data_IF_773686735823
#
_entry.id   IF_773686735823
#
_cell.length_a   1.000
_cell.length_b   1.000
_cell.length_c   1.000
_cell.angle_alpha   90.00
_cell.angle_beta   90.00
_cell.angle_gamma   90.00
#
_symmetry.space_group_name_H-M   'P 1'
#
loop_
_entity.id
_entity.type
_entity.pdbx_description
1 polymer ?
#
# COMPACT_ATOMS: atom_id res chain seq x y z
N UNK A 1 7.03 -2.36 -17.71
CA UNK A 1 7.01 -1.55 -16.99
C UNK A 1 8.22 -1.36 -16.09
N UNK A 2 9.13 -0.36 -16.22
CA UNK A 2 10.20 -0.22 -15.33
C UNK A 2 10.24 -1.12 -13.42
N UNK A 3 10.99 -1.56 -12.98
CA UNK A 3 10.78 -2.14 -11.82
C UNK A 3 11.02 -1.00 -10.96
N UNK A 4 11.36 -0.17 -10.76
CA UNK A 4 11.38 0.79 -9.55
C UNK A 4 9.65 1.98 -9.64
N UNK A 5 9.21 1.83 -10.41
CA UNK A 5 7.69 2.05 -11.12
C UNK A 5 6.46 1.40 -9.91
N UNK A 6 6.81 0.25 -10.30
CA UNK A 6 5.87 -1.20 -9.49
C UNK A 6 5.38 -0.78 -8.16
N UNK A 7 6.39 -0.14 -7.23
CA UNK A 7 6.11 -0.13 -5.75
C UNK A 7 4.52 1.03 -6.08
N UNK A 8 5.24 2.42 -6.69
CA UNK A 8 3.98 3.54 -6.87
C UNK A 8 2.79 2.92 -7.73
N UNK A 9 2.70 1.83 -8.35
CA UNK A 9 1.45 1.18 -9.24
C UNK A 9 1.00 0.34 -7.90
N UNK A 10 1.51 -0.64 -7.42
CA UNK A 10 0.70 -0.80 -6.35
C UNK A 10 0.35 -0.36 -5.31
N UNK A 11 0.70 1.13 -4.86
CA UNK A 11 0.41 1.93 -4.24
C UNK A 11 -1.24 2.59 -4.46
N UNK A 12 -1.20 3.25 -5.95
CA UNK A 12 -1.76 3.67 -6.36
C UNK A 12 -3.25 2.39 -6.19
N UNK A 13 -3.14 1.58 -6.68
CA UNK A 13 -4.09 0.29 -6.38
C UNK A 13 -4.39 -0.05 -5.10
N UNK A 14 -3.62 -0.27 -3.86
CA UNK A 14 -4.15 -0.12 -2.82
C UNK A 14 -5.06 1.13 -2.09
N UNK A 15 -4.59 2.38 -2.84
CA UNK A 15 -5.27 3.66 -2.42
C UNK A 15 -6.87 3.21 -3.26
N UNK A 16 -7.18 2.32 -4.41
CA UNK A 16 -8.33 2.33 -4.72
C UNK A 16 -8.74 1.13 -3.90
N UNK A 17 -8.07 -0.08 -3.63
CA UNK A 17 -8.83 -0.77 -2.93
C UNK A 17 -7.95 -1.77 -1.85
N UNK A 18 -7.77 -1.06 -0.81
CA UNK A 18 -6.61 -1.88 0.37
C UNK A 18 -6.85 -3.25 0.34
N UNK A 19 -7.87 -4.30 0.04
CA UNK A 19 -7.60 -5.93 0.22
C UNK A 19 -7.08 -6.52 -1.10
N UNK A 20 -6.35 -5.76 -1.62
CA UNK A 20 -5.72 -6.75 -2.29
C UNK A 20 -4.12 -6.69 -1.94
N UNK A 21 -3.91 -8.07 -1.19
CA UNK A 21 -2.82 -8.56 -0.13
C UNK A 21 -1.74 -8.18 -1.25
N UNK A 22 -1.49 -9.00 -2.45
CA UNK A 22 -0.38 -9.09 -3.48
C UNK A 22 -0.06 -7.59 -3.69
N UNK A 23 -1.05 -6.41 -3.87
CA UNK A 23 -0.30 -5.31 -4.24
C UNK A 23 -0.08 -3.82 -2.71
N UNK A 24 -1.03 -4.74 -1.59
CA UNK A 24 -0.29 -4.04 -0.28
C UNK A 24 1.19 -4.34 0.27
N UNK A 25 1.57 -5.49 0.07
CA UNK A 25 2.16 -6.15 0.57
C UNK A 25 3.75 -5.69 -0.36
N UNK A 26 3.36 -5.22 -1.85
CA UNK A 26 4.16 -4.78 -3.07
C UNK A 26 4.73 -3.20 -2.21
N UNK A 27 3.74 -2.59 -2.28
CA UNK A 27 3.61 -1.31 -1.50
C UNK A 27 4.28 -0.86 0.03
N UNK A 28 4.14 -1.70 0.71
CA UNK A 28 4.52 -1.69 2.19
C UNK A 28 6.57 -1.73 2.18
N UNK A 29 6.81 -3.15 1.54
CA UNK A 29 8.07 -3.57 1.15
C UNK A 29 8.93 -2.32 -0.03
N UNK A 30 8.00 -1.92 -0.65
CA UNK A 30 8.99 -0.67 -1.31
C UNK A 30 9.60 0.16 -0.42
N UNK A 31 10.06 1.10 -1.64
CA UNK A 31 11.13 2.11 -0.93
C UNK A 31 10.13 3.18 0.00
N UNK A 32 9.21 2.85 -0.32
CA UNK A 32 8.03 4.66 -0.04
C UNK A 32 7.90 3.87 1.68
N UNK A 33 7.70 2.60 1.90
CA UNK A 33 7.15 2.66 3.58
C UNK A 33 8.48 1.98 4.23
N UNK A 34 9.12 0.98 3.62
CA UNK A 34 10.81 0.54 4.00
C UNK A 34 10.20 -0.69 5.39
N UNK A 35 9.21 -1.21 4.61
CA UNK A 35 8.85 -2.67 5.42
C UNK A 35 9.66 -4.03 4.73
N UNK A 36 10.03 -4.43 5.72
CA UNK A 36 11.03 -5.94 5.01
C UNK A 36 10.01 -7.19 5.46
N UNK A 37 10.22 -8.29 4.59
CA UNK A 37 9.40 -9.71 4.43
C UNK A 37 9.25 -9.99 6.23
N UNK A 38 10.53 -9.86 6.97
CA UNK A 38 9.73 -10.03 8.36
C UNK A 38 9.16 -9.18 8.85
N UNK A 39 9.20 -7.87 8.60
CA UNK A 39 8.07 -7.11 9.61
C UNK A 39 6.50 -7.69 8.90
N UNK A 40 5.91 -7.66 7.57
CA UNK A 40 5.26 -8.79 7.38
C UNK A 40 4.71 -10.11 7.80
N UNK A 41 5.48 -11.03 7.99
CA UNK A 41 5.45 -11.95 8.61
C UNK A 41 4.95 -11.94 10.34
N UNK A 42 5.57 -10.65 11.07
CA UNK A 42 5.70 -10.44 12.39
C UNK A 42 4.39 -9.61 12.21
N UNK A 43 3.67 -8.63 11.49
CA UNK A 43 2.18 -8.43 11.01
C UNK A 43 1.11 -9.23 11.69
N UNK A 44 1.02 -9.98 10.71
CA UNK A 44 0.11 -11.16 10.33
C UNK A 44 0.62 -12.56 11.47
N UNK A 45 1.72 -12.69 12.19
CA UNK A 45 1.63 -13.30 13.54
C UNK A 45 0.90 -12.51 14.82
N UNK A 46 1.29 -11.31 14.52
CA UNK A 46 0.23 -10.62 15.88
C UNK A 46 -0.82 -10.32 15.45
N UNK A 47 -1.49 -10.16 14.50
CA UNK A 47 -2.28 -10.09 14.12
C UNK A 47 -3.21 -11.67 14.63
N UNK A 48 -2.92 -12.37 14.36
CA UNK A 48 -3.25 -13.78 14.52
C UNK A 48 -3.20 -14.03 16.16
N UNK A 49 -2.29 -13.75 16.64
CA UNK A 49 -2.21 -13.96 18.48
C UNK A 49 -3.25 -12.82 19.01
N UNK A 50 -3.93 -12.21 18.14
CA UNK A 50 -4.95 -11.27 18.78
C UNK A 50 -6.23 -11.83 18.33
N UNK A 51 -6.39 -12.17 17.61
CA UNK A 51 -7.52 -13.32 17.17
C UNK A 51 -7.51 -14.51 17.77
N UNK A 52 -6.68 -14.97 18.16
CA UNK A 52 -6.80 -16.01 19.06
C UNK A 52 -7.50 -15.70 20.33
N UNK A 53 -6.95 -14.52 20.99
CA UNK A 53 -6.84 -13.93 22.22
C UNK A 53 -8.44 -13.54 22.60
N UNK A 54 -9.10 -12.70 21.21
CA UNK A 54 -10.29 -12.43 21.39
C UNK A 54 -11.24 -13.52 21.25
N UNK A 55 -11.27 -14.86 20.65
CA UNK A 55 -12.16 -15.68 20.51
C UNK A 55 -12.17 -16.75 21.77
N UNK A 56 -10.63 -16.79 22.48
CA UNK A 56 -10.83 -17.24 24.20
C UNK A 56 -11.69 -16.53 24.88
N UNK A 57 -11.57 -15.22 25.06
CA UNK A 57 -12.04 -14.18 25.83
C UNK A 57 -14.04 -14.48 25.68
N UNK A 58 -14.55 -14.62 24.20
CA UNK A 58 -15.97 -14.40 23.95
C UNK A 58 -16.24 -15.92 24.18
N UNK A 59 -15.55 -17.30 24.64
CA UNK A 59 -15.99 -18.46 25.12
C UNK A 59 -16.54 -19.31 23.71
N UNK A 60 -16.09 -19.25 22.80
CA UNK A 60 -16.47 -19.36 21.21
C UNK A 60 -15.89 -20.59 21.33
N UNK A 61 -16.95 -21.68 20.77
CA UNK A 61 -16.66 -23.48 20.98
C UNK A 61 -16.27 -23.50 19.76
N UNK A 62 -15.49 -24.16 19.68
CA UNK A 62 -15.14 -24.63 18.21
C UNK A 62 -16.05 -25.30 17.14
N UNK A 63 -16.43 -23.52 16.31
CA UNK A 63 -17.58 -24.68 15.25
C UNK A 63 -16.34 -24.88 14.26
N UNK A 64 -16.21 -25.61 13.52
CA UNK A 64 -15.29 -25.90 12.31
C UNK A 64 -15.78 -25.95 11.52
N UNK A 65 -15.71 -23.81 11.10
CA UNK A 65 -15.32 -22.70 9.97
C UNK A 65 -13.95 -22.66 10.32
N UNK A 66 -13.38 -23.46 9.20
CA UNK A 66 -11.87 -22.61 8.61
C UNK A 66 -12.00 -20.83 9.24
N UNK A 67 -11.50 -20.55 10.38
CA UNK A 67 -11.51 -18.95 9.94
C UNK A 67 -10.90 -18.64 8.55
N UNK A 68 -11.17 -18.12 8.48
CA UNK A 68 -11.12 -17.06 6.64
C UNK A 68 -9.92 -16.35 6.86
N UNK A 69 -8.72 -16.47 6.61
CA UNK A 69 -7.62 -15.95 6.67
C UNK A 69 -8.05 -14.62 6.36
N UNK A 70 -7.33 -13.88 7.76
CA UNK A 70 -7.44 -12.36 7.36
C UNK A 70 -6.85 -11.68 6.50
N UNK A 71 -6.86 -10.90 6.11
CA UNK A 71 -6.30 -9.88 4.66
C UNK A 71 -5.51 -8.99 5.31
N UNK A 72 -4.24 -8.80 4.71
CA UNK A 72 -3.26 -8.17 5.08
C UNK A 72 -3.72 -6.73 5.60
N UNK A 73 -4.86 -5.88 5.37
CA UNK A 73 -5.20 -4.87 5.56
C UNK A 73 -5.52 -5.08 6.39
N UNK A 74 -6.96 -6.14 6.78
CA UNK A 74 -6.71 -6.56 8.21
C UNK A 74 -6.14 -6.67 9.31
N UNK A 75 -5.01 -7.51 8.81
CA UNK A 75 -4.13 -7.53 10.03
C UNK A 75 -3.55 -6.01 10.40
N UNK A 76 -3.27 -5.28 9.29
CA UNK A 76 -2.75 -3.74 10.08
C UNK A 76 -4.11 -3.11 10.98
N UNK A 77 -4.85 -3.11 10.26
CA UNK A 77 -5.73 -2.86 11.13
C UNK A 77 -6.29 -2.76 12.61
N UNK A 78 -5.93 -4.43 12.66
CA UNK A 78 -6.35 -5.17 13.64
C UNK A 78 -5.00 -5.07 15.01
N UNK A 79 -3.74 -4.88 14.07
CA UNK A 79 -2.64 -4.27 15.00
C UNK A 79 -2.66 -2.47 15.21
N UNK A 80 -3.13 -1.66 14.21
CA UNK A 80 -3.40 -0.22 14.59
C UNK A 80 -4.49 0.01 15.94
N UNK A 81 -5.14 -1.06 15.94
CA UNK A 81 -6.26 -0.55 17.30
C UNK A 81 -6.18 -1.50 18.32
N UNK A 82 -5.30 -2.67 18.14
CA UNK A 82 -5.10 -3.48 19.32
C UNK A 82 -3.69 -3.48 19.73
N UNK A 83 -2.98 -2.96 19.00
CA UNK A 83 -1.39 -3.58 19.43
C UNK A 83 -0.92 -2.28 20.08
N UNK A 84 0.15 -3.15 21.17
CA UNK A 84 0.99 -2.15 22.01
C UNK A 84 1.89 -1.64 21.79
N UNK A 85 1.70 -0.75 22.29
CA UNK A 85 3.21 0.40 21.91
C UNK A 85 4.63 -0.13 22.10
N UNK A 86 4.66 -0.32 20.35
CA UNK A 86 6.28 -0.71 20.55
C UNK A 86 6.43 -0.16 19.09
N UNK A 87 7.67 0.40 18.53
CA UNK A 87 8.19 0.76 17.57
C UNK A 87 7.79 -0.10 15.93
N UNK A 88 7.68 -1.37 16.43
CA UNK A 88 6.37 -1.81 15.37
C UNK A 88 5.79 -1.31 14.76
N UNK A 89 4.78 -1.51 16.37
CA UNK A 89 3.27 -1.10 15.93
C UNK A 89 3.12 0.45 15.63
N UNK A 90 3.93 1.23 15.85
CA UNK A 90 4.20 2.63 15.74
C UNK A 90 4.70 2.56 14.40
N UNK A 91 5.19 1.82 13.68
CA UNK A 91 6.40 1.94 12.09
C UNK A 91 4.62 1.13 11.26
N UNK A 92 3.53 0.60 11.82
CA UNK A 92 2.28 0.17 11.28
C UNK A 92 1.36 1.20 11.49
N UNK A 93 1.16 1.35 12.58
CA UNK A 93 0.25 3.01 12.54
C UNK A 93 0.24 3.92 11.94
N UNK A 94 1.49 4.77 11.28
CA UNK A 94 2.71 5.33 11.20
C UNK A 94 1.96 5.22 8.99
N UNK A 95 1.98 4.19 8.76
CA UNK A 95 2.03 3.68 7.52
C UNK A 95 0.10 3.39 7.20
N UNK A 96 -0.67 3.32 7.86
CA UNK A 96 -2.21 3.66 8.32
C UNK A 96 -2.46 4.40 8.09
N UNK A 97 -1.99 5.52 8.88
CA UNK A 97 -2.30 7.13 8.78
C UNK A 97 -2.20 7.73 7.36
N UNK A 98 -0.71 7.14 6.84
CA UNK A 98 -0.74 7.69 5.59
C UNK A 98 -1.31 7.57 4.10
N UNK A 99 -1.67 6.18 4.35
CA UNK A 99 -2.54 5.54 3.44
C UNK A 99 -3.93 5.97 3.43
N UNK A 100 -4.43 6.15 4.83
CA UNK A 100 -5.76 6.73 5.17
C UNK A 100 -6.08 8.40 4.65
N UNK A 101 -4.75 9.15 4.44
CA UNK A 101 -4.72 10.08 3.80
C UNK A 101 -4.47 10.48 2.78
N UNK A 102 -4.23 8.91 2.09
CA UNK A 102 -4.09 9.10 0.55
C UNK A 102 -5.17 8.85 0.01
N UNK A 103 -5.95 8.11 1.03
CA UNK A 103 -7.14 7.36 0.09
C UNK A 103 -8.41 8.60 0.27
N UNK A 104 -8.15 9.87 1.26
CA UNK A 104 -8.91 10.50 1.43
C UNK A 104 -9.02 11.31 0.47
N UNK A 105 -7.40 11.66 0.45
CA UNK A 105 -7.41 13.09 -1.07
C UNK A 105 -8.09 11.96 -2.45
N UNK A 106 -7.47 10.50 -2.47
CA UNK A 106 -8.31 10.70 -3.95
C UNK A 106 -9.56 10.28 -4.13
N UNK A 107 -10.58 10.64 -3.45
CA UNK A 107 -11.92 10.80 -3.18
C UNK A 107 -12.50 12.11 -4.44
N UNK A 108 -11.07 13.28 -3.99
CA UNK A 108 -11.27 14.70 -4.33
C UNK A 108 -10.93 15.49 -5.26
N UNK A 109 -9.52 14.99 -5.04
CA UNK A 109 -8.31 15.76 -5.76
C UNK A 109 -7.83 14.91 -7.08
N UNK A 110 -7.52 15.54 -7.74
CA UNK A 110 -7.08 15.27 -9.10
C UNK A 110 -5.99 14.50 -8.82
N UNK A 111 -6.04 13.29 -9.88
CA UNK A 111 -4.49 12.62 -9.94
C UNK A 111 -3.05 13.09 -9.60
N UNK A 112 -2.45 14.00 -10.59
CA UNK A 112 -1.62 14.67 -10.42
C UNK A 112 -1.19 15.84 -8.93
N UNK A 113 -2.54 15.96 -7.76
CA UNK A 113 -1.88 16.36 -6.85
C UNK A 113 -1.84 15.14 -5.77
N UNK A 114 -2.65 13.81 -6.49
CA UNK A 114 -2.65 12.29 -5.50
C UNK A 114 -1.36 12.56 -5.50
N UNK A 115 -0.30 12.20 -7.14
CA UNK A 115 1.14 11.72 -6.94
C UNK A 115 1.99 12.50 -6.27
N UNK A 116 1.47 13.74 -6.23
CA UNK A 116 2.93 15.15 -5.76
C UNK A 116 2.69 14.75 -4.32
N UNK A 117 1.80 14.66 -3.88
CA UNK A 117 1.87 14.01 -2.35
C UNK A 117 2.15 12.68 -2.32
N UNK A 118 1.77 12.25 -3.05
CA UNK A 118 2.81 10.43 -2.36
C UNK A 118 4.27 10.90 -2.88
N UNK A 119 4.34 11.18 -3.42
CA UNK A 119 5.94 11.82 -3.91
C UNK A 119 6.94 12.58 -2.82
N UNK A 120 6.06 13.54 -1.99
CA UNK A 120 6.37 14.20 -0.56
C UNK A 120 6.41 13.88 0.17
N UNK A 121 5.53 13.52 0.69
CA UNK A 121 5.04 12.26 1.64
C UNK A 121 5.87 10.80 1.80
N UNK A 122 6.35 10.27 1.02
CA UNK A 122 6.98 9.03 1.50
C UNK A 122 8.62 9.47 0.76
N UNK A 123 8.97 10.56 0.45
CA UNK A 123 10.21 10.75 -0.38
C UNK A 123 10.37 9.93 -1.22
N UNK A 124 9.73 9.37 -1.78
CA UNK A 124 9.87 8.20 -2.96
C UNK A 124 10.75 8.70 -4.16
N UNK A 125 11.13 10.34 -4.46
CA UNK A 125 12.32 10.81 -5.72
C UNK A 125 13.39 10.96 -4.80
N UNK A 126 13.38 10.98 -3.56
CA UNK A 126 14.72 11.25 -2.80
C UNK A 126 15.24 9.55 -3.24
N UNK A 127 14.25 8.80 -2.73
CA UNK A 127 14.95 7.14 -2.09
C UNK A 127 15.29 6.66 -3.81
N UNK A 128 14.95 7.14 -5.14
CA UNK A 128 14.90 6.60 -5.95
C UNK A 128 16.85 7.55 -6.73
N UNK A 129 16.31 8.41 -6.24
CA UNK A 129 17.81 9.44 -6.35
C UNK A 129 19.06 8.90 -6.11
N UNK A 130 19.22 8.24 -4.90
CA UNK A 130 20.42 7.80 -4.28
C UNK A 130 20.57 6.23 -4.98
N UNK A 131 19.63 5.51 -5.95
CA UNK A 131 19.90 4.29 -6.30
C UNK A 131 20.90 4.40 -7.72
N UNK A 132 21.71 3.71 -8.10
CA UNK A 132 22.21 4.24 -9.41
C UNK A 132 21.35 3.96 -10.41
N UNK A 133 21.86 4.99 -11.64
CA UNK A 133 20.95 5.52 -12.55
C UNK A 133 20.12 6.62 -11.58
N UNK A 134 19.66 6.73 -10.52
CA UNK A 134 18.78 7.46 -9.95
C UNK A 134 18.13 8.85 -10.75
N UNK A 135 18.86 9.40 -11.43
CA UNK A 135 18.40 10.61 -11.93
C UNK A 135 17.26 10.58 -13.29
N UNK A 136 17.59 9.22 -13.97
CA UNK A 136 16.85 8.40 -14.77
C UNK A 136 15.49 8.09 -14.32
N UNK A 137 15.80 7.08 -12.91
CA UNK A 137 14.75 6.35 -11.69
C UNK A 137 13.67 7.48 -11.76
N UNK A 138 13.94 9.15 -11.69
CA UNK A 138 13.44 9.97 -11.21
C UNK A 138 12.37 10.37 -12.42
N UNK A 139 13.06 10.76 -13.68
CA UNK A 139 12.58 10.90 -14.51
C UNK A 139 11.52 10.20 -14.86
N UNK A 140 11.64 8.74 -14.97
CA UNK A 140 10.56 7.75 -15.16
C UNK A 140 9.33 8.04 -14.19
N UNK A 141 10.17 7.83 -12.79
CA UNK A 141 8.54 8.06 -12.19
C UNK A 141 7.42 9.70 -12.06
N UNK A 142 8.26 10.88 -13.18
CA UNK A 142 7.63 11.77 -13.14
C UNK A 142 7.31 12.06 -14.25
N UNK A 143 7.78 11.73 -15.52
CA UNK A 143 6.77 10.37 -16.73
C UNK A 143 5.39 10.29 -16.29
N UNK A 144 5.79 8.73 -15.85
CA UNK A 144 4.46 8.27 -15.00
C UNK A 144 3.20 9.06 -14.43
N UNK A 145 3.49 9.98 -13.67
CA UNK A 145 2.79 10.97 -13.18
C UNK A 145 2.33 11.53 -14.17
N UNK A 146 3.12 12.23 -14.85
CA UNK A 146 2.54 13.14 -15.99
C UNK A 146 2.03 12.15 -16.86
N UNK A 147 1.88 11.04 -17.75
CA UNK A 147 1.05 10.41 -17.94
C UNK A 147 -0.70 9.55 -17.39
N UNK A 148 -0.54 9.53 -15.75
CA UNK A 148 -1.49 9.41 -14.55
C UNK A 148 -2.47 10.81 -14.74
N UNK A 149 -2.07 12.00 -15.16
CA UNK A 149 -2.36 13.35 -14.74
C UNK A 149 -3.94 13.37 -15.40
N UNK A 150 -3.89 13.15 -17.31
CA UNK A 150 -5.58 13.39 -17.62
C UNK A 150 -5.99 12.10 -17.37
N UNK A 151 -5.55 10.95 -17.49
CA UNK A 151 -6.10 9.46 -17.10
C UNK A 151 -7.23 9.63 -16.31
N UNK A 152 -6.42 10.30 -14.95
CA UNK A 152 -6.97 10.58 -13.63
C UNK A 152 -8.35 10.97 -13.24
N UNK A 153 -8.56 11.89 -14.14
CA UNK A 153 -10.06 12.71 -14.50
C UNK A 153 -11.18 12.39 -13.67
N UNK A 154 -11.48 10.91 -13.55
CA UNK A 154 -12.30 10.28 -13.45
C UNK A 154 -12.33 9.14 -12.15
N UNK A 155 -11.32 9.90 -11.58
CA UNK A 155 -11.25 9.55 -9.89
C UNK A 155 -10.11 7.97 -10.17
N UNK A 156 -9.85 7.68 -9.11
CA UNK A 156 -8.51 6.48 -8.70
C UNK A 156 -8.75 5.17 -9.88
N UNK A 157 -10.22 4.85 -9.47
CA UNK A 157 -10.66 4.11 -10.16
C UNK A 157 -10.61 3.24 -11.46
N UNK A 158 -10.62 4.65 -12.06
CA UNK A 158 -10.59 5.03 -13.54
C UNK A 158 -9.25 4.88 -14.17
N UNK A 159 -8.32 5.32 -13.33
CA UNK A 159 -6.69 5.60 -13.36
C UNK A 159 -6.47 4.45 -13.04
N UNK A 160 -6.24 3.62 -12.16
CA UNK A 160 -6.02 2.33 -12.10
C UNK A 160 -6.28 1.27 -13.24
N UNK A 161 -7.61 1.61 -13.50
CA UNK A 161 -8.00 0.67 -14.96
C UNK A 161 -7.26 1.44 -16.27
N UNK A 162 -6.61 2.32 -16.23
CA UNK A 162 -6.23 2.90 -17.49
C UNK A 162 -4.47 2.37 -17.27
N UNK A 163 -3.82 2.22 -16.01
CA UNK A 163 -2.92 1.79 -16.06
C UNK A 163 -2.67 0.50 -16.17
N UNK A 164 -3.81 -0.59 -16.16
CA UNK A 164 -3.95 -1.97 -16.18
C UNK A 164 -3.94 -2.36 -17.83
N UNK A 165 -4.65 -1.63 -18.61
CA UNK A 165 -4.83 -1.54 -20.31
C UNK A 165 -3.65 -1.25 -20.87
N UNK A 166 -2.74 -0.06 -20.19
CA UNK A 166 -1.58 0.78 -20.88
C UNK A 166 -0.65 -0.74 -20.73
N UNK A 167 -0.16 -1.35 -19.62
CA UNK A 167 0.35 -2.51 -19.09
C UNK A 167 0.21 -3.96 -20.29
N UNK A 168 -1.33 -4.15 -20.34
CA UNK A 168 -1.63 -5.00 -21.35
C UNK A 168 -1.33 -4.79 -22.61
N UNK A 169 -1.27 -3.64 -23.41
CA UNK A 169 -1.03 -3.32 -24.85
C UNK A 169 0.48 -3.16 -24.73
N UNK A 170 1.57 -3.03 -23.44
CA UNK A 170 2.92 -2.98 -24.08
C UNK A 170 3.48 -4.45 -23.63
N UNK A 171 2.45 -5.59 -23.21
CA UNK A 171 3.10 -6.89 -23.82
C UNK A 171 2.65 -7.99 -24.77
N UNK A 172 1.84 -6.85 -25.76
CA UNK A 172 2.14 -7.43 -27.23
C UNK A 172 2.84 -6.75 -28.02
#
# INVERSE_FOLDING_TARGET
>A
TAPHIRPLISLLKVIDNPAQDIYLAAAMLGPMFGFTDDDLVRLRAQSAAMQKKAQEEQGAKETGKRASRMSLYGAVLQVVQNGDETPFTRKVKDFYDRLTALRRMARSAPAEQLLEEIFVSTGYLAALGVLENGAHRREDARRFAAFCAPTGANGISALVRAIDAAAQAGST
#
